data_IF_755258463556
#
_entry.id   IF_755258463556
#
_cell.length_a   1.000
_cell.length_b   1.000
_cell.length_c   1.000
_cell.angle_alpha   90.00
_cell.angle_beta   90.00
_cell.angle_gamma   90.00
#
_symmetry.space_group_name_H-M   'P 1'
#
loop_
_entity.id
_entity.type
_entity.pdbx_description
1 polymer ?
#
# COMPACT_ATOMS: atom_id res chain seq x y z
N UNK A 1 -11.79 -28.63 -14.21
CA UNK A 1 -12.95 -29.24 -13.92
C UNK A 1 -14.22 -29.07 -14.55
N UNK A 2 -14.26 -28.14 -15.66
CA UNK A 2 -15.62 -27.64 -16.17
C UNK A 2 -15.99 -28.15 -17.55
N UNK A 3 -14.97 -28.68 -18.10
CA UNK A 3 -14.97 -29.31 -19.60
C UNK A 3 -14.85 -30.88 -19.39
N UNK A 4 -15.76 -31.36 -19.38
CA UNK A 4 -16.19 -33.00 -20.26
C UNK A 4 -15.92 -32.98 -21.14
N UNK A 5 -15.18 -33.96 -22.13
CA UNK A 5 -14.97 -34.61 -23.09
C UNK A 5 -16.76 -34.57 -23.77
N UNK A 6 -16.83 -34.51 -25.58
CA UNK A 6 -17.60 -35.16 -25.61
C UNK A 6 -18.30 -36.59 -25.34
N UNK A 7 -17.84 -37.37 -25.45
CA UNK A 7 -18.05 -38.52 -24.94
C UNK A 7 -18.64 -38.60 -23.59
N UNK A 8 -18.35 -38.17 -23.06
CA UNK A 8 -18.57 -37.86 -21.34
C UNK A 8 -20.01 -37.26 -21.16
N UNK A 9 -20.18 -36.05 -21.91
CA UNK A 9 -21.60 -34.99 -22.19
C UNK A 9 -22.62 -36.44 -23.11
N UNK A 10 -22.27 -36.62 -23.44
CA UNK A 10 -23.13 -37.56 -24.19
C UNK A 10 -23.58 -38.79 -23.55
N UNK A 11 -22.90 -39.13 -22.45
CA UNK A 11 -23.01 -40.41 -21.22
C UNK A 11 -24.02 -39.90 -20.68
N UNK A 12 -24.25 -38.67 -20.03
CA UNK A 12 -24.95 -37.61 -19.09
C UNK A 12 -24.09 -37.53 -18.11
N UNK A 13 -22.26 -37.96 -17.94
CA UNK A 13 -21.66 -37.91 -16.67
C UNK A 13 -21.82 -36.45 -16.46
N UNK A 14 -21.86 -36.29 -14.94
CA UNK A 14 -21.51 -34.81 -14.27
C UNK A 14 -20.47 -35.11 -14.04
N UNK A 15 -19.79 -33.47 -13.97
CA UNK A 15 -18.42 -33.28 -13.60
C UNK A 15 -17.78 -33.69 -12.09
N UNK A 16 -17.07 -34.32 -12.17
CA UNK A 16 -16.83 -34.38 -10.89
C UNK A 16 -15.86 -33.49 -10.20
N UNK A 17 -16.67 -33.30 -9.01
CA UNK A 17 -15.56 -32.20 -8.42
C UNK A 17 -13.68 -32.14 -7.98
N UNK A 18 -13.04 -31.77 -8.15
CA UNK A 18 -11.65 -31.72 -7.47
C UNK A 18 -11.66 -32.21 -6.17
N UNK A 19 -10.51 -32.64 -5.58
CA UNK A 19 -10.54 -32.78 -4.41
C UNK A 19 -9.88 -31.65 -3.84
N UNK A 20 -10.94 -31.31 -2.75
CA UNK A 20 -10.57 -30.02 -1.85
C UNK A 20 -8.85 -30.31 -1.93
N UNK A 21 -8.47 -28.83 -2.26
CA UNK A 21 -6.90 -28.80 -1.83
C UNK A 21 -6.89 -27.13 -1.27
N UNK A 22 -6.25 -26.76 -0.08
CA UNK A 22 -6.52 -25.54 0.63
C UNK A 22 -5.04 -25.12 -0.10
N UNK A 23 -4.13 -25.29 0.04
CA UNK A 23 -3.21 -24.36 -0.68
C UNK A 23 -3.63 -24.23 -2.43
N UNK A 24 -4.33 -25.02 -3.15
CA UNK A 24 -4.73 -24.39 -4.27
C UNK A 24 -5.86 -23.36 -4.41
N UNK A 25 -6.66 -23.36 -3.17
CA UNK A 25 -7.89 -22.68 -2.98
C UNK A 25 -7.47 -21.47 -2.55
N UNK A 26 -6.58 -21.08 -2.01
CA UNK A 26 -6.09 -19.97 -2.00
C UNK A 26 -5.55 -19.04 -3.34
N UNK A 27 -4.58 -19.99 -3.94
CA UNK A 27 -4.14 -19.64 -5.53
C UNK A 27 -5.42 -19.44 -5.83
N UNK A 28 -6.42 -20.17 -6.39
CA UNK A 28 -7.83 -19.71 -6.68
C UNK A 28 -8.33 -18.59 -6.32
N UNK A 29 -8.22 -17.98 -5.22
CA UNK A 29 -8.98 -16.68 -3.98
C UNK A 29 -7.95 -15.52 -4.86
N UNK A 30 -6.59 -15.72 -5.70
CA UNK A 30 -6.05 -14.67 -5.90
C UNK A 30 -6.35 -14.36 -7.15
N UNK A 31 -6.22 -15.59 -7.67
CA UNK A 31 -7.05 -15.59 -9.63
C UNK A 31 -8.31 -14.92 -9.63
N UNK A 32 -8.99 -15.17 -8.59
CA UNK A 32 -10.88 -14.84 -8.63
C UNK A 32 -10.80 -13.34 -8.31
N UNK A 33 -9.80 -12.73 -7.63
CA UNK A 33 -9.35 -11.12 -6.93
C UNK A 33 -10.10 -11.18 -5.44
N UNK A 34 -10.74 -12.29 -4.67
CA UNK A 34 -10.98 -12.51 -3.47
C UNK A 34 -9.60 -12.68 -2.22
N UNK A 35 -8.59 -12.56 -2.74
CA UNK A 35 -7.54 -12.15 -2.08
C UNK A 35 -6.61 -11.51 -2.76
N UNK A 36 -5.92 -10.27 -1.99
CA UNK A 36 -4.71 -9.58 -2.30
C UNK A 36 -3.43 -9.95 -2.31
N UNK A 37 -2.46 -9.61 -3.13
CA UNK A 37 -1.64 -10.00 -2.99
C UNK A 37 -0.53 -8.51 -2.78
N UNK A 38 0.29 -8.66 -1.82
CA UNK A 38 1.11 -7.65 -1.51
C UNK A 38 2.62 -8.39 -1.32
N UNK A 39 3.84 -7.23 -2.15
CA UNK A 39 4.78 -7.97 -2.72
C UNK A 39 6.19 -7.08 -1.98
N UNK A 40 6.80 -7.51 -0.79
CA UNK A 40 7.88 -7.08 -0.34
C UNK A 40 8.68 -6.96 -0.85
N UNK A 41 9.75 -6.29 -2.40
CA UNK A 41 10.56 -5.75 -3.38
C UNK A 41 11.10 -4.08 -2.79
N UNK A 42 12.49 -4.07 -3.55
CA UNK A 42 13.37 -2.97 -3.01
C UNK A 42 13.90 -2.34 -4.41
N UNK A 43 14.13 -3.23 -5.66
CA UNK A 43 14.90 -3.06 -7.45
C UNK A 43 13.71 -3.03 -8.10
N UNK A 44 13.58 -2.43 -8.97
CA UNK A 44 12.97 -1.86 -10.58
C UNK A 44 13.15 -3.31 -11.02
N UNK A 45 14.00 -4.20 -11.13
CA UNK A 45 13.68 -5.64 -12.21
C UNK A 45 12.98 -6.38 -11.13
N UNK A 46 12.98 -6.33 -10.18
CA UNK A 46 11.87 -7.46 -9.07
C UNK A 46 10.66 -7.13 -8.99
N UNK A 47 9.95 -5.65 -9.27
CA UNK A 47 9.12 -5.31 -9.83
C UNK A 47 8.45 -5.24 -11.02
N UNK A 48 8.85 -4.87 -11.84
CA UNK A 48 8.63 -5.07 -13.31
C UNK A 48 8.35 -6.91 -13.68
N UNK A 49 9.28 -7.32 -12.79
CA UNK A 49 9.52 -9.32 -13.04
C UNK A 49 8.23 -9.51 -12.85
N UNK A 50 7.62 -9.42 -11.40
CA UNK A 50 6.80 -9.62 -10.60
C UNK A 50 5.36 -9.49 -11.25
N UNK A 51 5.29 -7.98 -12.12
CA UNK A 51 4.08 -7.67 -12.70
C UNK A 51 4.19 -8.54 -13.80
N UNK A 52 4.81 -9.05 -14.81
CA UNK A 52 5.16 -9.34 -16.17
C UNK A 52 4.28 -11.04 -15.10
N UNK A 53 5.15 -11.33 -14.35
CA UNK A 53 4.66 -13.17 -14.31
C UNK A 53 3.07 -13.27 -13.72
N UNK A 54 2.50 -11.66 -12.80
CA UNK A 54 1.10 -11.65 -12.72
C UNK A 54 -0.19 -11.74 -13.92
N UNK A 55 0.22 -10.49 -14.60
CA UNK A 55 -0.43 -10.98 -15.86
C UNK A 55 -0.11 -11.87 -16.94
N UNK A 56 0.79 -12.77 -17.04
CA UNK A 56 0.97 -13.69 -17.93
C UNK A 56 0.05 -14.90 -16.76
N UNK A 57 -0.23 -14.97 -15.96
CA UNK A 57 -1.06 -15.97 -14.86
C UNK A 57 -2.48 -15.56 -14.50
N UNK A 58 -2.78 -13.95 -15.04
CA UNK A 58 -4.00 -13.45 -14.91
C UNK A 58 -4.57 -12.78 -13.72
N UNK A 59 -3.43 -12.51 -12.76
CA UNK A 59 -4.02 -11.88 -11.81
C UNK A 59 -3.48 -10.63 -11.27
N UNK A 60 -4.05 -9.10 -10.53
CA UNK A 60 -3.23 -8.38 -10.24
C UNK A 60 -2.74 -8.30 -9.14
N UNK A 61 -1.25 -7.84 -9.00
CA UNK A 61 -0.02 -7.06 -7.38
C UNK A 61 -1.12 -5.83 -7.33
N UNK A 62 -1.51 -6.06 -5.91
CA UNK A 62 -2.07 -5.12 -5.22
C UNK A 62 -1.20 -3.92 -5.30
N UNK A 63 -0.06 -4.30 -3.88
CA UNK A 63 0.49 -3.20 -3.09
C UNK A 63 1.83 -3.52 -3.38
N UNK A 64 3.10 -3.16 -3.82
CA UNK A 64 4.22 -3.59 -3.34
C UNK A 64 4.78 -2.81 -2.66
N UNK A 65 5.86 -3.07 -1.66
CA UNK A 65 6.50 -2.39 -0.10
C UNK A 65 7.53 -2.31 -0.38
N UNK A 66 8.08 -1.27 0.58
CA UNK A 66 9.45 -0.78 0.70
C UNK A 66 10.12 -0.73 -1.27
N UNK A 67 9.39 -0.21 -1.83
CA UNK A 67 9.84 0.07 -3.66
C UNK A 67 10.29 1.59 -3.36
N UNK A 68 12.08 1.67 -3.60
CA UNK A 68 12.57 2.75 -3.52
C UNK A 68 13.49 2.73 -4.39
N UNK A 69 12.65 1.79 -5.83
CA UNK A 69 13.30 2.28 -7.05
C UNK A 69 12.05 2.12 -7.69
N UNK A 70 10.54 2.30 -7.05
CA UNK A 70 9.63 2.41 -7.82
C UNK A 70 9.32 3.43 -9.23
N UNK A 71 9.88 4.41 -8.82
CA UNK A 71 10.24 5.70 -9.77
C UNK A 71 10.97 5.58 -11.07
N UNK A 72 11.22 4.35 -11.26
CA UNK A 72 12.11 4.20 -12.33
C UNK A 72 11.07 2.95 -13.04
N UNK A 73 9.89 2.19 -12.57
CA UNK A 73 8.82 1.53 -13.20
C UNK A 73 7.35 1.90 -13.02
N UNK A 74 7.66 3.16 -12.56
CA UNK A 74 6.24 4.03 -11.80
C UNK A 74 4.82 3.55 -13.75
N UNK A 75 5.15 4.11 -14.45
CA UNK A 75 4.61 4.29 -15.70
C UNK A 75 3.86 2.70 -15.88
N UNK A 76 4.63 1.47 -15.45
CA UNK A 76 4.56 0.27 -15.74
C UNK A 76 3.82 -0.27 -14.70
N UNK A 77 3.80 0.24 -12.99
CA UNK A 77 3.10 -0.34 -11.91
C UNK A 77 1.66 0.64 -12.50
N UNK A 78 1.40 1.96 -13.21
CA UNK A 78 0.11 2.49 -13.52
C UNK A 78 -0.73 1.54 -13.94
N UNK A 79 -0.06 0.85 -15.50
CA UNK A 79 -0.21 0.03 -16.23
C UNK A 79 -1.14 -0.74 -15.69
N UNK A 80 -0.26 -1.73 -14.96
CA UNK A 80 -0.49 -2.82 -14.19
C UNK A 80 -1.56 -2.44 -13.37
N UNK A 81 -1.97 -1.57 -12.57
CA UNK A 81 -2.11 -1.06 -11.45
C UNK A 81 -2.46 -1.32 -10.26
N UNK A 82 -1.02 -1.32 -9.74
CA UNK A 82 -0.49 -1.41 -8.32
C UNK A 82 -0.45 -0.71 -7.65
N UNK A 83 -0.07 -0.21 -6.69
CA UNK A 83 -0.36 0.67 -5.55
C UNK A 83 1.04 0.98 -5.05
N UNK A 84 1.65 1.60 -4.42
CA UNK A 84 3.19 1.48 -4.13
C UNK A 84 3.39 1.85 -2.72
N UNK A 85 4.24 1.24 -1.65
CA UNK A 85 4.34 1.87 -0.54
C UNK A 85 6.28 1.92 -0.67
N UNK A 86 6.86 2.99 0.23
CA UNK A 86 7.80 3.24 -0.06
C UNK A 86 8.71 4.44 1.21
N UNK A 87 9.85 4.42 1.96
CA UNK A 87 10.96 4.97 2.97
C UNK A 87 10.43 6.12 2.20
N UNK A 88 10.52 7.97 2.35
CA UNK A 88 10.40 8.67 1.94
C UNK A 88 12.06 9.15 1.45
N UNK A 89 12.90 9.01 2.62
CA UNK A 89 14.68 9.32 2.20
C UNK A 89 15.66 8.37 2.56
N UNK A 90 15.07 7.43 2.84
CA UNK A 90 16.09 6.02 3.04
C UNK A 90 17.20 5.77 1.52
N UNK A 91 17.85 5.95 1.66
CA UNK A 91 18.95 5.48 0.94
C UNK A 91 20.10 5.03 0.91
N UNK A 92 20.87 3.73 0.26
CA UNK A 92 22.46 3.47 -0.21
C UNK A 92 22.82 2.94 1.73
N UNK A 93 22.08 2.19 2.30
CA UNK A 93 22.45 1.43 3.63
C UNK A 93 22.26 0.23 3.24
N UNK A 94 22.07 -0.35 2.05
CA UNK A 94 22.46 -1.81 1.64
C UNK A 94 22.45 -1.89 0.23
N UNK A 95 23.29 -2.42 -0.62
CA UNK A 95 23.28 -2.07 -1.71
C UNK A 95 22.15 -2.65 -2.62
N UNK A 96 20.70 -2.85 -2.28
CA UNK A 96 19.75 -3.22 -2.80
C UNK A 96 18.85 -1.75 -3.18
N UNK A 97 19.40 -0.81 -2.02
CA UNK A 97 18.65 0.23 -2.31
C UNK A 97 19.91 1.80 -2.57
N UNK A 98 20.47 1.04 -3.59
CA UNK A 98 21.55 1.99 -3.76
C UNK A 98 21.53 3.12 -4.75
N UNK A 99 20.30 2.79 -5.02
CA UNK A 99 19.72 3.98 -6.60
C UNK A 99 17.94 5.07 -6.11
N UNK A 100 17.62 4.18 -4.64
CA UNK A 100 16.94 5.29 -3.94
C UNK A 100 17.65 6.77 -3.93
N UNK A 101 16.26 7.32 -4.04
CA UNK A 101 16.45 8.94 -4.29
C UNK A 101 15.18 9.19 -3.43
N UNK A 102 15.40 10.98 -2.75
CA UNK A 102 13.92 11.14 -1.94
C UNK A 102 12.76 11.54 -2.83
N UNK A 103 12.38 11.53 -4.23
CA UNK A 103 11.64 12.36 -5.12
C UNK A 103 11.05 10.76 -5.60
N UNK A 104 10.96 9.78 -5.04
CA UNK A 104 10.52 8.40 -5.35
C UNK A 104 9.35 8.52 -5.20
N UNK A 105 8.38 8.99 -4.25
CA UNK A 105 7.17 9.00 -3.89
C UNK A 105 6.87 9.64 -4.56
N UNK A 106 7.28 11.25 -5.13
CA UNK A 106 6.25 11.83 -5.93
C UNK A 106 6.21 12.09 -6.71
N UNK A 107 7.12 11.23 -7.33
CA UNK A 107 7.54 10.89 -9.22
C UNK A 107 5.93 9.61 -9.05
N UNK A 108 6.24 8.86 -8.31
CA UNK A 108 5.21 7.08 -8.12
C UNK A 108 3.42 8.25 -8.41
N UNK A 109 3.24 9.24 -7.69
CA UNK A 109 2.46 10.24 -7.44
C UNK A 109 1.67 11.22 -8.49
N UNK A 110 2.80 11.49 -8.95
CA UNK A 110 2.67 12.25 -10.26
C UNK A 110 2.21 11.35 -11.24
N UNK A 111 2.66 10.59 -11.63
CA UNK A 111 2.01 9.15 -12.43
C UNK A 111 0.81 8.80 -12.16
N UNK A 112 0.24 8.93 -10.75
CA UNK A 112 -1.38 8.70 -10.41
C UNK A 112 -1.41 7.25 -9.85
N UNK A 113 -0.10 6.56 -9.46
CA UNK A 113 -0.27 5.36 -8.44
C UNK A 113 -0.39 5.82 -6.93
N UNK A 114 -1.09 5.53 -6.33
CA UNK A 114 -1.70 4.86 -4.77
C UNK A 114 -0.29 4.82 -4.18
N UNK A 115 0.27 6.06 -3.58
CA UNK A 115 1.53 5.84 -2.82
C UNK A 115 1.38 5.95 -1.55
N UNK A 116 2.43 5.39 -0.53
CA UNK A 116 2.31 5.68 0.75
C UNK A 116 3.44 5.49 1.64
N UNK A 117 3.43 6.17 2.41
CA UNK A 117 4.58 6.05 3.17
C UNK A 117 4.62 4.76 4.41
N UNK A 118 6.01 4.36 4.45
CA UNK A 118 5.87 3.46 5.51
C UNK A 118 7.25 3.75 6.33
N UNK A 119 7.33 3.21 7.45
CA UNK A 119 8.78 3.23 8.97
C UNK A 119 9.47 2.22 8.70
N UNK A 120 9.38 1.00 8.79
CA UNK A 120 10.25 -0.46 9.16
C UNK A 120 10.97 -0.07 10.15
N UNK A 121 10.41 0.86 11.13
CA UNK A 121 11.08 0.95 12.08
C UNK A 121 10.14 1.66 13.23
N UNK A 122 10.49 1.53 14.47
CA UNK A 122 9.72 1.79 15.07
C UNK A 122 9.84 3.26 16.38
N UNK A 123 11.11 4.21 16.07
CA UNK A 123 11.20 5.47 16.17
C UNK A 123 10.54 6.49 15.08
N UNK A 124 10.84 5.68 13.98
CA UNK A 124 10.39 6.94 12.39
C UNK A 124 8.67 6.46 12.42
N UNK A 125 7.97 5.35 13.18
CA UNK A 125 7.01 4.88 12.78
C UNK A 125 5.77 6.05 13.57
N UNK A 126 6.69 6.72 14.82
CA UNK A 126 6.03 7.78 15.58
C UNK A 126 5.89 9.55 14.36
N UNK A 127 6.74 9.51 13.71
CA UNK A 127 7.45 10.52 12.88
C UNK A 127 6.61 10.25 11.16
N UNK A 128 5.93 10.19 11.30
CA UNK A 128 4.74 9.70 9.70
C UNK A 128 4.91 10.48 9.14
N UNK A 129 4.22 11.82 10.21
CA UNK A 129 3.71 13.20 9.40
C UNK A 129 4.75 14.06 8.86
N UNK A 130 6.02 14.03 9.46
CA UNK A 130 7.13 14.14 9.12
C UNK A 130 7.66 13.65 7.73
N UNK A 131 7.32 12.58 7.59
CA UNK A 131 7.90 11.36 6.30
C UNK A 131 7.02 12.51 5.15
N UNK A 132 5.40 12.42 5.67
CA UNK A 132 4.71 13.05 4.69
C UNK A 132 5.08 14.16 4.34
N UNK A 133 5.82 14.75 4.86
CA UNK A 133 6.61 16.63 5.01
C UNK A 133 7.78 16.14 3.94
N UNK A 134 8.23 15.57 3.92
CA UNK A 134 9.46 15.55 2.69
C UNK A 134 9.01 15.15 0.90
N UNK A 135 7.34 14.36 0.84
CA UNK A 135 7.34 14.33 -0.11
C UNK A 135 6.91 15.95 -0.85
N UNK A 136 6.68 16.69 0.47
CA UNK A 136 6.16 18.33 -0.15
C UNK A 136 7.54 19.11 -0.46
N UNK A 137 8.32 18.90 0.30
CA UNK A 137 9.72 19.42 0.58
C UNK A 137 10.46 19.00 -1.11
N UNK A 138 10.85 17.76 -0.97
CA UNK A 138 11.94 17.39 -1.92
C UNK A 138 11.27 17.23 -3.67
N UNK A 139 9.68 17.11 -3.52
CA UNK A 139 9.08 16.85 -4.97
C UNK A 139 7.95 17.36 -4.98
N UNK A 140 7.23 18.29 -4.07
CA UNK A 140 6.68 19.94 -4.59
C UNK A 140 4.79 19.06 -4.21
N UNK A 141 4.94 18.28 -3.86
CA UNK A 141 3.57 17.29 -3.63
C UNK A 141 2.67 18.44 -2.65
N UNK A 142 1.91 18.57 -3.13
CA UNK A 142 0.90 19.62 -2.32
C UNK A 142 0.59 19.09 -0.88
N UNK A 143 0.64 19.86 0.19
CA UNK A 143 0.11 19.16 1.09
C UNK A 143 -0.74 18.20 1.65
N UNK A 144 -1.80 18.49 1.67
CA UNK A 144 -3.04 17.50 1.44
C UNK A 144 -3.00 16.28 0.70
N UNK A 145 -2.05 16.15 -0.28
CA UNK A 145 -1.38 15.02 -0.96
C UNK A 145 -0.86 13.94 -0.31
N UNK A 146 -0.03 14.78 0.25
CA UNK A 146 1.17 13.97 0.98
C UNK A 146 1.06 13.70 2.05
N UNK A 147 -0.22 14.52 2.92
CA UNK A 147 -0.72 13.74 3.57
C UNK A 147 -1.37 12.70 3.92
N UNK A 148 -1.67 12.21 2.70
CA UNK A 148 -2.69 10.98 2.09
C UNK A 148 -1.65 9.93 2.53
N UNK A 149 -0.32 10.43 1.82
CA UNK A 149 0.47 9.44 1.92
C UNK A 149 0.60 8.37 3.26
N UNK A 150 0.42 8.98 4.65
CA UNK A 150 0.27 8.31 5.63
C UNK A 150 -0.94 7.90 6.41
N UNK A 151 -2.25 8.08 5.68
CA UNK A 151 -3.63 8.00 5.74
C UNK A 151 -4.33 7.35 5.41
N UNK A 152 -4.83 8.35 4.50
CA UNK A 152 -6.24 7.52 3.21
C UNK A 152 -5.61 6.60 2.08
N UNK A 153 -4.34 6.96 1.83
CA UNK A 153 -3.58 6.13 0.77
C UNK A 153 -3.07 4.14 1.53
N UNK A 154 -2.28 4.39 2.34
CA UNK A 154 -2.01 2.79 3.49
C UNK A 154 -3.42 2.40 3.43
N UNK A 155 -4.56 3.45 4.21
CA UNK A 155 -6.23 2.60 3.89
C UNK A 155 -6.81 2.22 2.57
N UNK A 156 -6.49 2.51 1.31
CA UNK A 156 -6.46 1.83 -0.15
C UNK A 156 -5.77 0.79 -0.48
N UNK A 157 -4.55 1.47 -0.53
CA UNK A 157 -4.07 -0.46 -0.38
C UNK A 157 -4.22 -1.45 0.94
N UNK A 158 -4.37 -0.95 1.53
CA UNK A 158 -5.37 -2.83 2.47
C UNK A 158 -6.73 -2.42 2.20
N UNK A 159 -7.85 -1.86 1.49
CA UNK A 159 -8.97 -1.91 1.31
C UNK A 159 -9.58 -1.42 2.26
N UNK A 160 -9.19 -0.47 3.17
CA UNK A 160 -9.92 -0.39 4.51
C UNK A 160 -10.18 0.94 4.41
N UNK A 161 -10.33 1.90 2.71
CA UNK A 161 -10.79 3.04 2.95
C UNK A 161 -12.22 4.09 3.26
N UNK A 162 -13.16 3.07 3.06
CA UNK A 162 -14.18 3.03 3.57
C UNK A 162 -14.73 3.04 4.85
N UNK A 163 -13.86 2.38 5.72
CA UNK A 163 -13.70 2.64 7.00
C UNK A 163 -12.89 4.14 7.87
N UNK A 164 -11.51 3.68 7.45
CA UNK A 164 -10.81 4.58 7.91
C UNK A 164 -9.74 5.56 7.35
N UNK A 165 -8.70 6.68 7.77
CA UNK A 165 -7.51 7.16 6.92
C UNK A 165 -8.16 8.29 6.20
N UNK A 166 -9.57 8.92 6.56
CA UNK A 166 -9.88 10.15 6.59
C UNK A 166 -11.24 10.55 7.48
N UNK A 167 -11.43 11.78 7.81
CA UNK A 167 -12.17 12.51 8.92
C UNK A 167 -13.50 12.69 7.95
N UNK A 168 -14.51 11.95 7.88
CA UNK A 168 -15.65 11.31 7.48
C UNK A 168 -16.73 10.93 8.36
N UNK A 169 -17.75 11.38 8.01
CA UNK A 169 -18.89 11.02 8.48
C UNK A 169 -19.29 9.56 8.12
N UNK A 170 -19.44 8.66 9.20
CA UNK A 170 -19.61 7.34 9.09
C UNK A 170 -18.27 6.00 8.90
N UNK A 171 -17.37 6.91 9.39
CA UNK A 171 -15.92 6.60 9.54
C UNK A 171 -15.43 6.16 10.83
N UNK A 172 -14.45 5.09 10.73
CA UNK A 172 -14.22 4.92 12.42
C UNK A 172 -13.58 6.31 13.00
N UNK A 173 -13.53 7.18 13.92
CA UNK A 173 -12.86 8.38 14.61
C UNK A 173 -11.76 7.61 15.28
N UNK A 174 -10.62 7.57 14.14
CA UNK A 174 -9.18 7.77 14.45
C UNK A 174 -8.44 9.38 13.88
N UNK A 175 -8.29 9.60 14.98
CA UNK A 175 -7.98 11.23 14.69
C UNK A 175 -6.97 11.03 16.24
N UNK A 176 -5.84 12.65 15.27
CA UNK A 176 -5.13 13.18 15.98
C UNK A 176 -5.22 14.66 15.76
N UNK A 177 -5.32 15.57 17.29
CA UNK A 177 -4.98 16.43 17.39
C UNK A 177 -3.68 17.03 17.86
N UNK A 178 -2.96 18.32 16.76
CA UNK A 178 -1.97 18.90 16.81
C UNK A 178 -1.90 20.04 17.40
N UNK A 179 -0.82 20.58 17.44
CA UNK A 179 -0.55 21.90 18.54
C UNK A 179 -0.53 22.90 17.32
N UNK A 180 0.02 22.41 15.96
CA UNK A 180 0.44 23.48 14.77
C UNK A 180 0.13 21.91 13.59
N UNK A 181 0.45 22.98 12.55
CA UNK A 181 0.28 22.17 11.60
C UNK A 181 0.99 20.54 11.59
N UNK A 182 0.51 19.63 11.35
CA UNK A 182 0.56 18.38 11.36
C UNK A 182 2.35 17.36 10.66
N UNK A 183 2.30 18.58 9.63
CA UNK A 183 3.73 18.41 8.82
C UNK A 183 4.95 19.54 9.67
N UNK A 184 4.60 20.22 10.80
CA UNK A 184 5.93 21.08 10.98
C UNK A 184 6.74 20.25 12.04
N UNK A 185 7.63 20.84 12.25
CA UNK A 185 8.74 19.81 13.07
C UNK A 185 8.29 20.29 14.70
N UNK A 186 7.69 21.23 14.94
CA UNK A 186 7.40 21.50 16.27
C UNK A 186 5.77 21.01 16.61
N UNK A 187 4.95 20.62 15.78
CA UNK A 187 4.02 20.20 16.21
C UNK A 187 4.20 18.86 16.85
N UNK A 188 3.05 18.80 17.73
CA UNK A 188 3.27 17.75 18.69
C UNK A 188 1.35 17.67 19.08
N UNK A 189 1.69 16.07 18.88
CA UNK A 189 0.31 15.50 19.33
C UNK A 189 -0.20 15.68 20.93
N UNK A 190 -1.54 16.62 20.46
CA UNK A 190 -2.34 16.72 22.09
C UNK A 190 -3.25 15.98 22.29
N UNK A 191 -3.74 15.03 21.85
CA UNK A 191 -4.71 14.31 21.72
C UNK A 191 -4.67 13.20 20.91
N UNK A 192 -4.58 11.96 21.02
CA UNK A 192 -4.97 10.81 19.92
C UNK A 192 -5.98 10.06 20.39
N UNK A 193 -7.10 9.62 19.40
CA UNK A 193 -8.26 8.60 19.11
C UNK A 193 -7.91 7.91 18.39
N UNK A 194 -8.34 6.62 18.67
CA UNK A 194 -8.76 5.26 18.21
C UNK A 194 -10.82 4.96 18.60
N UNK A 195 -10.85 4.88 17.18
CA UNK A 195 -12.73 4.26 17.20
C UNK A 195 -13.20 5.38 18.19
N UNK A 196 -12.94 6.60 18.40
CA UNK A 196 -13.60 7.64 19.31
C UNK A 196 -12.90 8.08 20.72
N UNK A 197 -12.07 6.80 21.12
CA UNK A 197 -11.30 6.90 22.45
C UNK A 197 -10.19 7.73 22.72
N UNK A 198 -10.15 8.44 23.62
CA UNK A 198 -9.18 9.53 23.52
C UNK A 198 -7.97 8.35 24.43
N UNK A 199 -7.18 7.55 23.69
CA UNK A 199 -5.30 6.72 24.38
C UNK A 199 -4.81 7.46 24.47
N UNK A 200 -4.50 8.66 24.18
CA UNK A 200 -3.25 9.73 24.63
C UNK A 200 -3.92 11.09 24.96
N UNK A 201 -3.64 12.01 25.92
CA UNK A 201 -4.09 13.46 26.00
C UNK A 201 -2.62 14.04 27.07
N UNK A 202 -2.14 15.01 26.61
CA UNK A 202 -0.69 15.82 26.44
C UNK A 202 -0.91 15.67 27.97
N UNK A 203 -2.20 17.22 28.18
CA UNK A 203 -2.82 17.48 29.77
C UNK A 203 -2.70 16.25 30.81
N UNK A 204 -3.40 15.07 30.44
CA UNK A 204 -3.59 14.16 31.99
C UNK A 204 -2.26 13.09 31.62
N UNK A 205 -1.62 12.80 31.02
CA UNK A 205 -0.54 11.91 30.58
C UNK A 205 0.79 12.32 31.02
N UNK A 206 1.17 13.48 31.07
CA UNK A 206 2.03 13.95 31.63
C UNK A 206 1.95 14.55 33.01
#
# INVERSE_FOLDING_TARGET
YSKLSKRQKKRGEAPQRPRRDLELECLLQILNSERFVSCHSYRQDEINMLMHVADSMGFTLNTFTHILEGYKVADKMKEHGAGGSSFSDWWAYKYEVKDAIPYNGAIMWEQGIVTAFNSDDREMARRLNQEAAKAVKYGGVPEEEALKFVTLNPAKLLHLDERMGSLKVGKDADLVIWSDHPMSIYAKAEKTYVDGICYFDMERDE
#
